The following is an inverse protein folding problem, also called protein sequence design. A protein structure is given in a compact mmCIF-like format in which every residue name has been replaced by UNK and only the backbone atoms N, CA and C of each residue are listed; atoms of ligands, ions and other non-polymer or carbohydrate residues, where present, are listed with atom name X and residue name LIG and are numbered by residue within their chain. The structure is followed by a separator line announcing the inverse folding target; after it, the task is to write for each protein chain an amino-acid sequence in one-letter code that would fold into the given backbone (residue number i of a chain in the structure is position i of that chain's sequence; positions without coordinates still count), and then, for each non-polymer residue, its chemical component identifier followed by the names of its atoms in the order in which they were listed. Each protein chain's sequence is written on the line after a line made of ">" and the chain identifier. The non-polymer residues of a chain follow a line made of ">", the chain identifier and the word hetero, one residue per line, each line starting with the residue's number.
data_IF_717398739564
#
_entry.id   IF_717398739564
#
_cell.length_a   1.000
_cell.length_b   1.000
_cell.length_c   1.000
_cell.angle_alpha   90.00
_cell.angle_beta   90.00
_cell.angle_gamma   90.00
#
_symmetry.space_group_name_H-M   'P 1'
#
loop_
_entity.id
_entity.type
_entity.pdbx_description
1 polymer ?
#
# COMPACT_ATOMS: atom_id res chain seq x y z
N UNK A 1 12.39 -10.08 31.53
CA UNK A 1 10.89 -9.52 32.02
C UNK A 1 10.80 -8.04 32.00
N UNK A 2 10.30 -7.67 31.65
CA UNK A 2 9.86 -6.29 31.16
C UNK A 2 10.28 -5.10 30.53
N UNK A 3 9.70 -5.09 29.45
CA UNK A 3 8.67 -3.81 28.67
C UNK A 3 8.27 -2.67 29.69
N UNK A 4 8.46 -1.65 29.00
CA UNK A 4 7.86 -0.24 28.77
C UNK A 4 8.76 0.50 28.29
N UNK A 5 9.15 1.13 27.01
CA UNK A 5 9.31 2.80 26.73
C UNK A 5 8.10 3.22 25.96
N UNK A 6 6.95 3.65 26.30
CA UNK A 6 6.46 5.01 25.66
C UNK A 6 6.73 4.51 24.13
N UNK A 7 5.80 4.33 23.63
CA UNK A 7 5.28 4.48 21.94
C UNK A 7 4.13 5.20 21.92
N UNK A 8 3.99 6.17 23.00
CA UNK A 8 2.43 7.62 22.89
C UNK A 8 3.32 8.48 22.09
N UNK A 9 2.75 8.97 21.53
CA UNK A 9 2.97 10.38 20.60
C UNK A 9 4.29 10.13 19.25
N UNK A 10 3.80 10.04 18.22
CA UNK A 10 3.30 10.64 17.22
C UNK A 10 2.83 9.60 15.75
N UNK A 11 1.62 10.41 15.17
CA UNK A 11 0.98 9.70 14.16
C UNK A 11 -0.22 10.05 13.97
N UNK A 12 -1.08 10.97 14.86
CA UNK A 12 -1.97 11.38 14.59
C UNK A 12 -2.27 12.63 13.19
N UNK A 13 -1.42 12.84 12.69
CA UNK A 13 -1.64 13.17 11.24
C UNK A 13 -2.09 11.92 10.18
N UNK A 14 -3.06 11.28 9.83
CA UNK A 14 -3.49 10.53 8.59
C UNK A 14 -3.99 12.12 8.07
N UNK A 15 -2.88 12.83 7.40
CA UNK A 15 -3.29 13.17 6.08
C UNK A 15 -3.96 12.08 5.24
N UNK A 16 -4.87 11.62 5.83
CA UNK A 16 -5.90 10.75 4.39
C UNK A 16 -5.78 12.58 3.26
N UNK A 17 -5.37 11.68 1.79
CA UNK A 17 -4.63 12.24 0.35
C UNK A 17 -3.23 12.21 0.47
N UNK A 18 -3.20 11.35 -0.17
CA UNK A 18 -2.10 11.42 -1.22
C UNK A 18 -2.83 9.87 -1.84
N UNK A 19 -3.33 9.21 -2.26
CA UNK A 19 -3.41 8.25 -3.89
C UNK A 19 -2.54 9.32 -4.66
N UNK A 20 -1.73 9.06 -5.11
CA UNK A 20 -0.82 9.84 -5.82
C UNK A 20 -1.33 10.61 -6.86
N UNK A 21 -2.35 11.10 -7.39
CA UNK A 21 -2.86 11.79 -8.22
C UNK A 21 -1.74 12.73 -9.00
N UNK A 22 -0.59 13.25 -8.53
CA UNK A 22 -0.03 14.28 -9.32
C UNK A 22 0.73 13.68 -10.75
N UNK A 23 0.39 12.42 -11.26
CA UNK A 23 1.10 11.86 -12.42
C UNK A 23 0.26 11.70 -13.97
N UNK A 24 -1.17 11.65 -13.46
CA UNK A 24 -2.16 11.10 -14.66
C UNK A 24 -2.45 12.42 -15.24
N UNK A 25 -1.84 13.10 -15.82
CA UNK A 25 -2.33 14.03 -16.84
C UNK A 25 -3.42 13.38 -17.47
N UNK A 26 -4.56 13.69 -17.77
CA UNK A 26 -5.95 13.46 -17.72
C UNK A 26 -6.95 12.41 -17.89
N UNK A 27 -7.36 12.37 -16.80
CA UNK A 27 -8.51 11.72 -16.53
C UNK A 27 -8.97 11.25 -14.70
N UNK A 28 -10.22 10.80 -15.00
CA UNK A 28 -10.91 11.34 -13.54
C UNK A 28 -10.32 10.02 -12.20
N UNK A 29 -9.71 10.73 -11.26
CA UNK A 29 -8.77 10.35 -10.34
C UNK A 29 -9.96 9.10 -9.58
N UNK A 30 -11.39 9.25 -9.96
CA UNK A 30 -12.39 8.66 -8.84
C UNK A 30 -12.05 6.68 -9.98
N UNK A 31 -11.72 7.03 -11.26
CA UNK A 31 -12.23 5.64 -11.83
C UNK A 31 -10.48 4.85 -12.12
N UNK A 32 -9.46 6.05 -11.44
CA UNK A 32 -8.20 4.86 -11.01
C UNK A 32 -8.06 4.59 -10.10
N UNK A 33 -8.94 5.55 -9.26
CA UNK A 33 -9.30 4.82 -7.39
C UNK A 33 -9.89 3.16 -7.75
N UNK A 34 -11.33 3.34 -8.71
CA UNK A 34 -11.87 1.87 -8.51
C UNK A 34 -11.11 0.71 -9.39
N UNK A 35 -10.34 1.31 -10.48
CA UNK A 35 -9.39 0.51 -10.98
C UNK A 35 -8.29 -0.41 -10.14
N UNK A 36 -8.25 0.77 -9.20
CA UNK A 36 -6.49 0.01 -8.19
C UNK A 36 -7.41 -1.15 -7.66
N UNK A 37 -8.83 -0.58 -6.90
CA UNK A 37 -9.39 -1.17 -5.83
C UNK A 37 -9.50 -2.91 -6.16
N UNK A 38 -10.25 -2.31 -7.77
CA UNK A 38 -10.31 -3.84 -8.13
C UNK A 38 -9.07 -4.98 -8.67
N UNK A 39 -8.20 -4.26 -8.77
CA UNK A 39 -6.76 -4.76 -9.25
C UNK A 39 -6.18 -5.36 -7.56
N UNK A 40 -6.21 -4.61 -6.74
CA UNK A 40 -6.27 -5.22 -5.45
C UNK A 40 -6.94 -6.62 -4.93
N UNK A 41 -8.48 -6.70 -4.84
CA UNK A 41 -9.36 -7.65 -4.88
C UNK A 41 -8.69 -9.29 -5.85
N UNK A 42 -8.14 -8.82 -7.21
CA UNK A 42 -7.25 -9.54 -7.85
C UNK A 42 -6.07 -10.21 -7.17
N UNK A 43 -5.48 -8.94 -7.07
CA UNK A 43 -3.90 -9.61 -6.45
C UNK A 43 -4.24 -10.38 -5.16
N UNK A 44 -4.87 -10.12 -4.18
CA UNK A 44 -5.43 -10.50 -2.83
C UNK A 44 -5.96 -12.22 -3.10
N UNK A 45 -6.38 -12.65 -3.91
CA UNK A 45 -6.70 -13.87 -4.51
C UNK A 45 -5.35 -14.57 -4.67
N UNK A 46 -4.37 -13.97 -5.39
CA UNK A 46 -3.02 -14.46 -5.66
C UNK A 46 -2.22 -14.76 -4.62
N UNK A 47 -1.47 -13.60 -4.16
CA UNK A 47 -1.05 -12.86 -2.88
C UNK A 47 -1.34 -12.08 -1.65
N UNK A 48 -2.39 -12.37 -0.86
CA UNK A 48 -2.76 -11.80 0.26
C UNK A 48 -1.79 -10.75 0.66
N UNK A 49 -0.26 -11.45 1.20
CA UNK A 49 0.73 -10.18 1.55
C UNK A 49 0.85 -9.33 0.93
N UNK A 50 1.19 -9.35 -0.68
CA UNK A 50 1.19 -8.61 -1.60
C UNK A 50 0.53 -7.39 -1.48
N UNK A 51 -0.69 -7.67 -1.71
CA UNK A 51 -2.14 -6.92 -1.65
C UNK A 51 -1.84 -6.54 -0.44
N UNK A 52 -2.04 -6.76 0.53
CA UNK A 52 -1.64 -5.89 1.96
C UNK A 52 -0.55 -4.71 1.88
N UNK A 53 0.60 -5.42 1.33
CA UNK A 53 1.62 -4.39 1.16
C UNK A 53 0.83 -2.86 0.74
N UNK A 54 0.53 -3.71 -1.04
CA UNK A 54 0.14 -2.68 -1.65
C UNK A 54 -0.90 -1.17 -0.99
N UNK A 55 -1.96 -2.10 -0.47
CA UNK A 55 -3.59 -1.77 -0.23
C UNK A 55 -2.48 -0.70 1.18
N UNK A 56 -1.77 -0.74 2.17
CA UNK A 56 -1.09 -0.35 3.04
C UNK A 56 -0.01 0.97 2.77
N UNK A 57 0.44 0.97 1.21
CA UNK A 57 1.60 1.86 0.75
C UNK A 57 0.38 2.80 -0.26
N UNK A 58 -0.61 2.04 -0.91
CA UNK A 58 -1.28 3.14 -1.69
C UNK A 58 -2.40 3.79 -0.81
N UNK A 59 -2.95 3.28 -0.61
CA UNK A 59 -4.17 3.81 -0.01
C UNK A 59 -4.22 4.41 1.83
N UNK A 60 -2.86 3.82 3.06
CA UNK A 60 -2.29 4.26 3.82
C UNK A 60 -1.48 5.67 4.02
N UNK A 61 -0.65 5.25 2.96
CA UNK A 61 0.36 6.56 2.56
C UNK A 61 1.48 5.94 3.70
N UNK A 62 1.61 4.42 3.84
CA UNK A 62 2.42 4.05 5.23
C UNK A 62 3.98 4.08 4.69
N UNK A 63 4.42 3.99 5.33
CA UNK A 63 6.78 4.03 4.98
C UNK A 63 6.49 2.49 5.30
N UNK A 64 7.31 1.98 4.98
CA UNK A 64 8.01 0.34 4.62
C UNK A 64 8.38 -0.06 5.56
N UNK A 65 8.79 1.01 7.04
CA UNK A 65 8.90 0.26 8.48
C UNK A 65 7.83 0.23 8.97
N UNK A 66 6.68 1.15 8.37
CA UNK A 66 5.05 0.80 9.19
C UNK A 66 4.97 -0.34 9.04
N UNK A 67 4.48 -0.73 7.29
CA UNK A 67 3.92 -1.96 6.75
C UNK A 67 5.13 -3.29 7.37
N UNK A 68 6.48 -3.05 7.48
CA UNK A 68 6.99 -3.99 8.12
C UNK A 68 6.42 -4.50 9.57
N UNK A 69 6.34 -3.36 10.06
CA UNK A 69 5.85 -3.23 11.95
C UNK A 69 4.35 -4.10 11.74
N UNK A 70 3.39 -3.55 11.11
CA UNK A 70 2.00 -3.74 10.71
C UNK A 70 2.56 -6.08 10.31
N UNK A 71 2.50 -5.76 9.42
CA UNK A 71 2.73 -7.42 9.18
C UNK A 71 3.66 -8.72 9.99
N UNK A 72 4.25 -7.81 10.77
CA UNK A 72 5.45 -9.00 11.80
C UNK A 72 6.72 -9.40 10.33
N UNK A 73 6.97 -8.45 9.53
CA UNK A 73 7.85 -9.06 8.51
C UNK A 73 8.97 -8.12 8.32
N UNK A 74 10.23 -8.52 7.77
CA UNK A 74 11.54 -7.74 7.30
C UNK A 74 10.60 -6.58 6.15
N UNK A 75 11.82 -5.13 6.46
CA UNK A 75 11.53 -4.34 5.16
C UNK A 75 11.86 -4.70 4.32
N UNK A 76 12.98 -5.85 4.03
CA UNK A 76 13.60 -6.39 2.53
C UNK A 76 12.10 -7.06 2.15
N UNK A 77 11.32 -8.26 3.18
CA UNK A 77 9.96 -8.23 2.47
C UNK A 77 9.03 -7.45 1.94
N UNK A 78 8.95 -6.59 2.47
CA UNK A 78 7.97 -5.05 2.52
C UNK A 78 8.90 -4.66 0.95
N UNK A 79 9.86 -4.62 0.52
CA UNK A 79 10.35 -3.92 -0.48
C UNK A 79 9.94 -4.96 -1.55
N UNK A 80 10.69 -6.23 -1.36
CA UNK A 80 10.28 -7.05 -2.54
C UNK A 80 8.66 -7.28 -3.32
N UNK A 81 7.83 -7.44 -2.04
CA UNK A 81 6.81 -7.54 -1.94
C UNK A 81 6.25 -6.69 -3.15
N UNK A 82 6.36 -5.38 -2.68
CA UNK A 82 5.78 -4.32 -3.00
C UNK A 82 6.32 -3.89 -4.40
N UNK A 83 7.64 -4.08 -4.95
CA UNK A 83 8.01 -4.23 -5.89
C UNK A 83 7.51 -4.96 -7.19
N UNK A 84 7.26 -6.17 -6.77
CA UNK A 84 6.56 -7.10 -7.38
C UNK A 84 4.74 -7.26 -7.16
N UNK A 85 4.04 -6.14 -6.69
CA UNK A 85 2.73 -5.96 -6.51
C UNK A 85 2.50 -4.81 -7.48
N UNK A 86 3.62 -3.57 -7.53
CA UNK A 86 3.61 -2.68 -8.44
C UNK A 86 3.79 -2.71 -9.50
N UNK A 87 4.61 -3.96 -10.12
CA UNK A 87 4.97 -4.25 -11.43
C UNK A 87 3.46 -5.14 -11.26
N UNK A 88 2.82 -5.89 -11.30
CA UNK A 88 1.75 -6.62 -11.23
C UNK A 88 0.23 -5.88 -11.45
N UNK A 89 0.28 -4.62 -10.26
CA UNK A 89 -0.99 -3.60 -10.51
C UNK A 89 -1.15 -2.85 -11.76
N UNK A 90 0.34 -2.65 -12.15
CA UNK A 90 0.51 -1.32 -13.37
C UNK A 90 -0.28 -2.27 -14.22
N UNK A 91 -0.04 -3.57 -14.53
CA UNK A 91 0.22 -4.76 -15.83
C UNK A 91 -1.59 -4.80 -16.07
N UNK A 92 -2.07 -5.52 -14.33
CA UNK A 92 -3.82 -5.56 -13.97
C UNK A 92 -4.01 -4.29 -14.65
N UNK A 93 -4.24 -3.51 -14.08
CA UNK A 93 -5.06 -1.89 -14.68
C UNK A 93 -4.65 -1.13 -15.59
N UNK A 94 -3.93 -1.53 -16.59
CA UNK A 94 -3.87 -1.58 -17.83
C UNK A 94 -4.57 -2.77 -18.88
N UNK A 95 -5.19 -3.66 -18.00
CA UNK A 95 -5.97 -4.53 -18.70
C UNK A 95 -7.35 -4.27 -18.89
N UNK A 96 -7.91 -4.01 -17.71
CA UNK A 96 -9.42 -3.14 -17.26
C UNK A 96 -9.77 -1.58 -17.78
#
# INVERSE_FOLDING_TARGET
>A
YARRKSAAKRGGHQQKVTLNSSQIVGGQPALDTLRLDRALTKLEQKDARMARVAELKAFAGMSVQQVAAVLGVSRRTVDSDWAVARTWLAHEMARD
#
